data_IF_031223719927
#
_entry.id   IF_031223719927
#
_cell.length_a   1.000
_cell.length_b   1.000
_cell.length_c   1.000
_cell.angle_alpha   90.00
_cell.angle_beta   90.00
_cell.angle_gamma   90.00
#
_symmetry.space_group_name_H-M   'P 1'
#
loop_
_entity.id
_entity.type
_entity.pdbx_description
1 polymer ?
#
# COMPACT_ATOMS: atom_id res chain seq x y z
N UNK A 1 29.50 -22.41 -3.17
CA UNK A 1 28.79 -21.29 -3.11
C UNK A 1 27.22 -21.89 -2.84
N UNK A 2 26.39 -21.02 -2.77
CA UNK A 2 25.11 -21.45 -2.47
C UNK A 2 24.63 -20.76 -3.74
N UNK A 3 23.83 -21.17 -4.82
CA UNK A 3 23.29 -20.54 -5.58
C UNK A 3 22.95 -18.77 -5.23
N UNK A 4 22.97 -17.81 -6.13
CA UNK A 4 22.27 -16.46 -5.95
C UNK A 4 20.75 -16.55 -5.92
N UNK A 5 19.91 -16.23 -5.15
CA UNK A 5 18.58 -16.16 -5.56
C UNK A 5 18.37 -15.33 -6.74
N UNK A 6 17.51 -15.89 -7.31
CA UNK A 6 17.09 -15.35 -8.66
C UNK A 6 16.27 -13.92 -8.31
N UNK A 7 15.85 -13.94 -7.71
CA UNK A 7 15.13 -12.43 -7.34
C UNK A 7 15.48 -11.81 -5.50
N UNK A 8 15.48 -10.59 -5.99
CA UNK A 8 15.24 -10.18 -4.19
C UNK A 8 14.22 -9.98 -3.91
N UNK A 9 14.45 -10.01 -2.11
CA UNK A 9 12.65 -9.94 -2.04
C UNK A 9 12.06 -8.20 -2.56
N UNK A 10 12.95 -7.31 -2.69
CA UNK A 10 12.53 -5.94 -3.24
C UNK A 10 11.84 -5.70 -4.59
N UNK A 11 12.53 -6.83 -5.54
CA UNK A 11 12.49 -7.11 -6.87
C UNK A 11 10.81 -7.73 -6.98
N UNK A 12 10.56 -8.99 -5.98
CA UNK A 12 9.45 -9.32 -6.07
C UNK A 12 8.46 -8.31 -5.86
N UNK A 13 8.52 -7.52 -4.53
CA UNK A 13 7.03 -6.78 -4.11
C UNK A 13 7.27 -5.98 -4.73
N UNK A 14 7.97 -5.15 -5.62
CA UNK A 14 7.78 -4.28 -6.82
C UNK A 14 7.08 -4.68 -8.06
N UNK A 15 7.20 -6.28 -8.40
CA UNK A 15 6.62 -6.66 -9.41
C UNK A 15 5.05 -6.94 -8.96
N UNK A 16 5.03 -7.16 -7.75
CA UNK A 16 3.74 -7.38 -6.93
C UNK A 16 2.96 -6.15 -7.03
N UNK A 17 3.38 -5.17 -6.68
CA UNK A 17 2.80 -3.70 -6.31
C UNK A 17 2.62 -3.26 -7.53
N UNK A 18 3.28 -3.22 -9.12
CA UNK A 18 3.14 -2.95 -10.49
C UNK A 18 2.01 -3.69 -10.35
N UNK A 19 1.49 -5.14 -10.64
CA UNK A 19 0.82 -6.41 -10.88
C UNK A 19 -0.55 -5.64 -10.41
N UNK A 20 -0.59 -5.33 -9.15
CA UNK A 20 -2.26 -4.55 -8.44
C UNK A 20 -2.43 -2.95 -8.62
N UNK A 21 -1.27 -2.20 -9.05
CA UNK A 21 -2.25 -0.96 -9.46
C UNK A 21 -2.70 -1.57 -11.04
N UNK A 22 -1.80 -2.42 -11.97
CA UNK A 22 -2.25 -2.48 -13.46
C UNK A 22 -3.79 -3.08 -12.93
N UNK A 23 -3.60 -3.97 -12.59
CA UNK A 23 -4.96 -5.00 -12.50
C UNK A 23 -5.97 -5.69 -11.29
N UNK A 24 -5.15 -5.07 -9.88
CA UNK A 24 -6.11 -5.23 -8.70
C UNK A 24 -5.51 -6.22 -8.24
N UNK A 25 -6.27 -6.24 -6.78
CA UNK A 25 -5.54 -7.18 -5.86
C UNK A 25 -6.10 -8.90 -6.24
N UNK A 26 -6.76 -9.09 -6.43
CA UNK A 26 -7.45 -10.38 -7.33
C UNK A 26 -6.22 -10.86 -8.77
N UNK A 27 -6.10 -9.75 -9.14
CA UNK A 27 -4.53 -10.69 -9.99
C UNK A 27 -3.39 -10.93 -9.61
N UNK A 28 -2.61 -10.86 -8.02
CA UNK A 28 -1.90 -10.53 -7.44
C UNK A 28 -2.09 -12.35 -7.33
N UNK A 29 -1.74 -13.31 -7.84
CA UNK A 29 -1.50 -14.86 -7.62
C UNK A 29 -0.40 -14.74 -7.99
N UNK A 30 -0.05 -16.66 -7.58
CA UNK A 30 1.35 -16.97 -7.39
C UNK A 30 1.74 -17.07 -8.97
N UNK A 31 0.90 -17.68 -10.00
CA UNK A 31 0.84 -17.56 -11.16
C UNK A 31 0.95 -16.22 -11.41
N UNK A 32 0.48 -15.11 -11.33
CA UNK A 32 0.03 -13.87 -11.86
C UNK A 32 1.77 -13.31 -11.62
N UNK A 33 1.77 -13.36 -10.52
CA UNK A 33 3.28 -12.95 -10.14
C UNK A 33 4.43 -13.71 -10.70
N UNK A 34 4.76 -14.49 -10.88
CA UNK A 34 5.49 -15.47 -11.24
C UNK A 34 5.27 -15.04 -13.34
N UNK A 35 4.47 -15.24 -13.70
CA UNK A 35 4.52 -14.65 -14.68
C UNK A 35 5.10 -12.91 -15.12
N UNK A 36 4.77 -12.44 -14.77
CA UNK A 36 5.03 -10.96 -14.92
C UNK A 36 6.54 -10.98 -14.44
N UNK A 37 7.54 -11.65 -13.38
CA UNK A 37 8.50 -12.51 -13.45
C UNK A 37 9.45 -13.01 -14.16
N UNK A 38 8.46 -13.47 -15.26
CA UNK A 38 9.17 -14.22 -16.17
C UNK A 38 9.64 -16.01 -15.92
N UNK A 39 9.32 -16.25 -14.63
CA UNK A 39 9.32 -17.29 -13.85
C UNK A 39 8.55 -18.15 -13.32
N UNK A 40 9.13 -19.39 -12.42
CA UNK A 40 7.80 -20.30 -12.32
C UNK A 40 7.55 -19.49 -10.82
N UNK A 41 6.54 -20.10 -10.07
CA UNK A 41 6.59 -19.50 -8.63
C UNK A 41 7.68 -19.94 -7.24
N UNK A 42 8.11 -20.85 -8.14
CA UNK A 42 9.18 -21.81 -7.26
C UNK A 42 10.01 -20.56 -6.29
N UNK A 43 10.59 -19.83 -7.20
CA UNK A 43 11.53 -18.73 -6.53
C UNK A 43 10.99 -17.78 -5.74
N UNK A 44 9.91 -17.67 -6.07
CA UNK A 44 9.14 -16.68 -5.00
C UNK A 44 8.89 -17.30 -3.90
N UNK A 45 8.64 -18.52 -3.91
CA UNK A 45 8.63 -19.44 -2.32
C UNK A 45 9.64 -19.59 -1.74
N UNK A 46 10.49 -19.20 -2.18
CA UNK A 46 11.86 -19.44 -1.01
C UNK A 46 12.49 -18.27 -0.87
N UNK A 47 11.64 -16.81 -0.83
CA UNK A 47 12.25 -15.56 -0.67
C UNK A 47 10.60 -15.46 0.38
N UNK A 48 9.52 -15.75 0.49
CA UNK A 48 8.32 -15.65 1.09
C UNK A 48 7.67 -16.70 1.33
N UNK A 49 7.43 -17.02 2.65
CA UNK A 49 6.11 -18.21 3.06
C UNK A 49 5.20 -18.28 2.97
N UNK A 50 4.23 -17.06 2.15
CA UNK A 50 2.81 -17.42 1.49
C UNK A 50 2.90 -16.17 0.84
N UNK A 51 1.52 -16.19 0.07
CA UNK A 51 0.85 -14.82 -0.92
C UNK A 51 0.39 -13.89 -0.11
N UNK A 52 0.06 -14.46 1.24
CA UNK A 52 -0.30 -13.44 2.30
C UNK A 52 0.49 -12.42 2.71
N UNK A 53 2.01 -13.25 3.00
CA UNK A 53 3.19 -12.11 3.24
C UNK A 53 3.36 -10.82 2.09
N UNK A 54 3.30 -11.42 0.60
CA UNK A 54 3.49 -10.63 -0.14
C UNK A 54 2.26 -9.64 -0.31
N UNK A 55 1.65 -9.92 -0.04
CA UNK A 55 -0.06 -9.01 -0.44
C UNK A 55 0.21 -7.90 0.95
N UNK A 56 0.23 -8.66 1.98
CA UNK A 56 0.39 -7.35 3.37
C UNK A 56 2.05 -6.38 3.19
N UNK A 57 2.97 -6.76 2.43
CA UNK A 57 4.03 -5.98 1.74
C UNK A 57 3.60 -5.36 0.47
N UNK A 58 2.68 -5.46 -0.20
CA UNK A 58 2.04 -4.29 -1.43
C UNK A 58 1.23 -3.39 -0.13
N UNK A 59 0.21 -4.01 0.56
CA UNK A 59 -0.31 -3.26 1.25
C UNK A 59 0.59 -1.38 1.83
N UNK A 60 1.48 -2.42 2.28
CA UNK A 60 2.30 -1.74 3.62
C UNK A 60 3.12 -0.45 2.00
N UNK A 61 3.16 -0.93 1.15
CA UNK A 61 4.19 0.20 0.07
C UNK A 61 2.82 1.07 -0.75
N UNK A 62 1.75 0.47 -0.75
CA UNK A 62 0.36 1.12 -1.00
C UNK A 62 0.35 2.38 -0.22
N UNK A 63 0.48 2.18 0.93
CA UNK A 63 0.09 3.36 2.20
C UNK A 63 1.37 4.02 2.27
N UNK A 64 2.57 3.68 2.17
CA UNK A 64 3.42 3.90 1.65
C UNK A 64 3.71 5.52 0.79
N UNK A 65 3.09 5.04 -0.53
CA UNK A 65 2.84 5.68 -1.26
C UNK A 65 1.98 7.17 -0.92
N UNK A 66 0.86 6.62 -0.65
CA UNK A 66 -0.48 7.41 -0.30
C UNK A 66 0.28 8.50 0.52
N UNK A 67 0.98 8.30 1.94
CA UNK A 67 1.90 9.10 2.52
C UNK A 67 2.46 10.25 2.18
N UNK A 68 3.35 9.40 1.28
CA UNK A 68 4.45 10.22 0.68
C UNK A 68 3.69 11.13 -0.58
N UNK A 69 2.92 11.22 -1.15
CA UNK A 69 1.67 12.01 -1.98
C UNK A 69 1.31 13.04 -1.14
N UNK A 70 1.11 12.61 -0.07
CA UNK A 70 -0.26 13.49 0.83
C UNK A 70 1.26 14.40 1.64
N UNK A 71 1.96 13.57 2.19
CA UNK A 71 3.28 14.90 2.62
C UNK A 71 3.57 16.09 1.77
N UNK A 72 3.68 15.47 0.53
CA UNK A 72 4.39 16.28 -0.83
C UNK A 72 3.21 17.18 -1.25
N UNK A 73 1.59 17.25 -0.80
CA UNK A 73 0.99 18.31 -1.41
C UNK A 73 0.64 18.69 -0.10
N UNK A 74 0.80 18.52 1.26
CA UNK A 74 0.86 19.47 2.34
C UNK A 74 2.13 20.24 2.06
N UNK A 75 2.88 20.00 1.74
CA UNK A 75 4.13 20.41 1.61
C UNK A 75 4.32 22.08 0.48
N UNK A 76 4.08 21.49 -0.39
CA UNK A 76 3.39 22.51 -1.67
C UNK A 76 2.93 23.88 -0.91
N UNK A 77 2.18 23.51 -0.01
CA UNK A 77 1.81 25.36 0.73
C UNK A 77 0.74 25.21 -0.18
N UNK A 78 0.16 25.30 -1.09
CA UNK A 78 -0.96 25.72 -1.93
C UNK A 78 -2.56 25.70 -0.95
N UNK A 79 -2.54 25.16 -0.25
CA UNK A 79 -3.59 25.27 0.81
C UNK A 79 -3.54 24.84 2.04
N UNK A 80 -4.07 25.41 2.94
CA UNK A 80 -3.88 24.72 4.39
C UNK A 80 -4.05 23.34 4.51
N UNK A 81 -3.55 22.84 5.65
CA UNK A 81 -3.09 21.07 5.82
C UNK A 81 -4.56 20.17 5.03
N UNK A 82 -5.49 20.77 5.95
CA UNK A 82 -6.70 20.16 5.99
C UNK A 82 -7.37 19.68 4.04
N UNK A 83 -7.11 20.79 3.64
CA UNK A 83 -7.79 21.22 2.20
C UNK A 83 -6.77 20.11 1.26
N UNK A 84 -5.17 20.50 1.75
CA UNK A 84 -4.29 19.53 0.84
C UNK A 84 -4.28 18.26 1.04
N UNK A 85 -4.38 17.71 2.30
CA UNK A 85 -5.03 16.31 2.30
C UNK A 85 -6.29 16.03 1.94
N UNK A 86 -7.18 16.48 1.50
CA UNK A 86 -8.51 16.47 0.96
C UNK A 86 -8.15 16.03 -0.13
N UNK A 87 -7.28 17.10 -1.12
CA UNK A 87 -7.04 17.19 -2.44
C UNK A 87 -5.81 15.76 -2.87
N UNK A 88 -5.14 15.46 -2.06
CA UNK A 88 -4.19 14.38 -2.03
C UNK A 88 -4.95 13.26 -1.97
N UNK A 89 -6.20 12.71 -1.10
CA UNK A 89 -7.17 11.60 -0.72
C UNK A 89 -7.75 11.82 -2.52
N UNK A 90 -8.44 12.26 -3.02
CA UNK A 90 -9.11 12.84 -4.06
C UNK A 90 -7.91 12.22 -5.36
N UNK A 91 -6.94 12.67 -5.46
CA UNK A 91 -6.14 12.69 -6.64
C UNK A 91 -5.46 11.43 -6.56
N UNK A 92 -5.77 10.62 -5.65
CA UNK A 92 -4.89 9.08 -5.44
C UNK A 92 -5.95 8.05 -5.84
N UNK A 93 -7.24 8.57 -5.33
CA UNK A 93 -8.66 7.81 -5.38
C UNK A 93 -8.58 7.76 -7.03
N UNK A 94 -8.22 8.72 -8.24
CA UNK A 94 -8.17 8.98 -8.92
C UNK A 94 -7.05 8.53 -9.70
N UNK A 95 -5.73 8.83 -9.54
CA UNK A 95 -4.61 8.17 -10.08
C UNK A 95 -4.28 6.55 -9.86
N UNK A 96 -4.46 6.10 -8.53
CA UNK A 96 -4.25 5.24 -8.33
C UNK A 96 -5.60 4.53 -8.08
N UNK A 97 -6.58 3.84 -8.52
CA UNK A 97 -7.49 3.30 -8.31
C UNK A 97 -7.71 2.07 -7.80
N UNK A 98 -6.48 1.24 -8.12
CA UNK A 98 -6.55 -0.62 -7.39
C UNK A 98 -5.85 0.04 -6.07
N UNK A 99 -4.79 0.77 -5.61
CA UNK A 99 -4.49 1.01 -4.85
C UNK A 99 -5.58 1.68 -3.40
N UNK A 100 -6.33 2.70 -3.92
CA UNK A 100 -7.40 3.47 -3.51
C UNK A 100 -8.48 2.14 -2.83
N UNK A 101 -8.78 1.03 -3.49
CA UNK A 101 -9.24 0.47 -3.59
C UNK A 101 -8.68 -0.76 -2.47
N UNK A 102 -7.42 -0.73 -2.29
CA UNK A 102 -6.36 -1.90 -1.68
C UNK A 102 -6.93 -1.24 -0.33
N UNK A 103 -6.55 0.02 0.04
CA UNK A 103 -6.11 0.51 0.88
C UNK A 103 -7.54 0.54 1.74
N UNK A 104 -8.91 1.23 1.20
CA UNK A 104 -10.12 1.83 1.80
C UNK A 104 -11.41 0.90 1.67
N UNK A 105 -11.16 0.06 0.79
CA UNK A 105 -12.52 -0.63 0.38
C UNK A 105 -12.20 -1.96 0.18
N UNK A 106 -11.23 -2.78 0.57
CA UNK A 106 -11.01 -4.29 0.63
C UNK A 106 -11.37 -4.64 1.83
N UNK A 107 -12.13 -6.08 1.81
CA UNK A 107 -12.70 -7.02 3.06
C UNK A 107 -11.53 -7.07 3.88
N UNK A 108 -11.65 -6.76 5.06
CA UNK A 108 -10.58 -6.86 6.60
C UNK A 108 -11.13 -7.74 7.66
N UNK A 109 -12.37 -8.25 6.78
CA UNK A 109 -12.60 -9.61 8.17
C UNK A 109 -11.84 -10.46 8.83
N UNK A 110 -10.93 -10.51 8.03
CA UNK A 110 -9.45 -11.97 8.12
C UNK A 110 -8.94 -10.95 9.13
N UNK A 111 -8.37 -10.07 8.78
CA UNK A 111 -7.19 -9.14 9.52
C UNK A 111 -6.94 -9.07 10.90
N UNK A 112 -6.17 -8.92 11.77
CA UNK A 112 -5.62 -8.36 13.10
C UNK A 112 -6.84 -7.30 13.36
N UNK A 113 -6.95 -7.04 14.54
CA UNK A 113 -7.95 -5.81 14.96
C UNK A 113 -6.79 -4.82 15.25
N UNK A 114 -5.75 -5.40 15.43
CA UNK A 114 -4.52 -4.43 15.75
C UNK A 114 -4.18 -3.51 14.93
N UNK A 115 -5.08 -2.50 14.52
CA UNK A 115 -4.35 -0.60 14.66
C UNK A 115 -3.50 -0.21 13.79
N UNK A 116 -2.62 -1.62 12.70
CA UNK A 116 -2.00 -1.31 12.05
C UNK A 116 -2.67 -0.49 10.72
N UNK A 117 -3.85 0.49 10.58
CA UNK A 117 -4.11 0.98 9.60
C UNK A 117 -3.34 1.73 8.75
N UNK A 118 -2.34 0.73 7.05
CA UNK A 118 -1.43 1.27 6.91
C UNK A 118 -1.48 2.41 6.46
N UNK A 119 -2.38 3.50 6.69
CA UNK A 119 -2.07 4.98 6.46
C UNK A 119 -3.49 5.57 7.70
N UNK A 120 -2.51 5.94 8.22
CA UNK A 120 -3.06 6.95 9.16
C UNK A 120 -3.04 8.13 8.97
N UNK A 121 -4.41 8.47 8.05
CA UNK A 121 -4.39 9.86 7.79
C UNK A 121 -3.79 10.54 8.58
N UNK A 122 -4.68 11.09 9.95
CA UNK A 122 -4.51 11.96 11.24
C UNK A 122 -2.78 12.11 11.27
N UNK A 123 -2.31 10.78 11.81
CA UNK A 123 -0.68 11.25 11.38
C UNK A 123 -0.07 11.63 10.29
N UNK A 124 -0.16 11.40 9.29
CA UNK A 124 0.12 12.11 7.69
C UNK A 124 -0.20 13.64 7.71
N UNK A 125 -1.30 13.92 8.23
CA UNK A 125 -1.71 14.82 7.46
C UNK A 125 -1.52 15.99 8.70
N UNK A 126 -1.18 15.58 9.51
CA UNK A 126 -1.59 16.66 11.13
C UNK A 126 -0.78 16.41 12.36
N UNK A 127 0.01 15.54 11.79
CA UNK A 127 1.12 14.64 13.43
C UNK A 127 0.70 14.15 13.85
N UNK A 128 1.42 14.11 15.03
CA UNK A 128 0.35 13.25 16.03
C UNK A 128 -0.73 13.47 16.75
N UNK A 129 -1.62 13.83 16.25
CA UNK A 129 -2.79 14.26 16.28
C UNK A 129 -3.52 13.01 17.18
N UNK A 130 -3.35 13.47 18.49
CA UNK A 130 -5.07 12.24 19.38
C UNK A 130 -6.54 12.12 18.84
N UNK A 131 -6.66 10.73 18.42
CA UNK A 131 -8.04 10.60 18.13
C UNK A 131 -9.17 11.15 18.61
N UNK A 132 -8.88 11.46 19.81
CA UNK A 132 -9.86 12.22 20.96
C UNK A 132 -10.35 13.89 20.50
N UNK A 133 -9.08 13.99 19.89
CA UNK A 133 -9.56 15.78 19.24
C UNK A 133 -10.58 15.81 18.42
N UNK A 134 -10.82 14.77 17.57
CA UNK A 134 -11.74 15.19 16.37
C UNK A 134 -13.35 14.57 17.54
N UNK A 135 -13.41 14.02 18.43
CA UNK A 135 -14.88 13.34 19.17
C UNK A 135 -15.37 14.75 20.12
N UNK A 136 -14.04 15.61 20.04
CA UNK A 136 -14.43 16.74 21.47
C UNK A 136 -14.80 17.97 20.42
N UNK A 137 -15.20 18.30 19.38
CA UNK A 137 -14.64 19.01 18.08
C UNK A 137 -16.98 19.42 17.81
N UNK A 138 -17.64 18.37 18.58
CA UNK A 138 -18.97 18.24 18.56
C UNK A 138 -19.88 19.86 18.69
#
# INVERSE_FOLDING_TARGET
MPPKAKFTKEEVIAAALALTREQGMAALTARGLAARLGSSPKPIFGLFSSMEEIQQAVIAEAGALFSRRMGEEIASGKYPAYKASGMAYIRFAQEEKELFKLLYMRDRRGEPIEGKNPVNITETAFGTISPYTFSNQR
#
